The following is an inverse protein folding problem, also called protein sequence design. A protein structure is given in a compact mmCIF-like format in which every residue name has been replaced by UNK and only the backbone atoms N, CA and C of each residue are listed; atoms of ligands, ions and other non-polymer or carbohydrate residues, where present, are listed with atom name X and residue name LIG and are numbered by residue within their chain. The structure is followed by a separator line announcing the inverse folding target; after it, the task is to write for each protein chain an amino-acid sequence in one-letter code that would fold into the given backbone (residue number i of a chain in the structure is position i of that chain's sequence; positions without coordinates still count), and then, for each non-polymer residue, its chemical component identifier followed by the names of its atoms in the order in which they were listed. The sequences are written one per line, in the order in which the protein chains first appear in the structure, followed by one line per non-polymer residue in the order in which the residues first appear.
data_IF_089395133686
#
_entry.id   IF_089395133686
#
_cell.length_a   1.000
_cell.length_b   1.000
_cell.length_c   1.000
_cell.angle_alpha   90.00
_cell.angle_beta   90.00
_cell.angle_gamma   90.00
#
_symmetry.space_group_name_H-M   'P 1'
#
loop_
_entity.id
_entity.type
_entity.pdbx_description
1 polymer ?
#
# COMPACT_ATOMS: atom_id res chain seq x y z
N UNK A 1 -28.78 9.57 62.58
CA UNK A 1 -27.55 10.89 62.41
C UNK A 1 -26.14 10.18 62.93
N UNK A 2 -25.36 9.32 62.11
CA UNK A 2 -24.89 10.23 60.76
C UNK A 2 -24.77 8.75 59.84
N UNK A 3 -25.15 8.86 58.76
CA UNK A 3 -25.15 8.18 57.28
C UNK A 3 -23.81 9.04 56.88
N UNK A 4 -22.60 8.04 56.70
CA UNK A 4 -21.16 8.27 55.74
C UNK A 4 -21.67 7.82 54.58
N UNK A 5 -21.96 8.47 53.58
CA UNK A 5 -22.18 8.17 52.04
C UNK A 5 -20.59 8.17 51.80
N UNK A 6 -20.03 6.81 51.59
CA UNK A 6 -18.75 6.48 50.44
C UNK A 6 -19.25 6.50 49.16
N UNK A 7 -18.74 7.97 48.91
CA UNK A 7 -18.62 8.71 46.98
C UNK A 7 -17.95 7.25 46.34
N UNK A 8 -17.79 6.60 45.91
CA UNK A 8 -17.17 5.57 44.57
C UNK A 8 -17.04 6.64 43.59
N UNK A 9 -15.67 7.10 43.31
CA UNK A 9 -15.79 8.06 42.61
C UNK A 9 -15.49 6.97 41.29
N UNK A 10 -15.86 6.85 40.10
CA UNK A 10 -16.13 6.40 38.85
C UNK A 10 -14.11 6.77 38.20
N UNK A 11 -13.78 5.27 37.71
CA UNK A 11 -12.81 5.78 36.79
C UNK A 11 -12.86 6.46 35.82
N UNK A 12 -12.26 7.37 35.17
CA UNK A 12 -11.90 8.33 34.32
C UNK A 12 -12.54 7.69 33.13
N UNK A 13 -13.45 7.13 32.42
CA UNK A 13 -13.25 6.71 30.33
C UNK A 13 -12.28 7.49 30.11
N UNK A 14 -11.64 6.53 29.55
CA UNK A 14 -10.41 6.45 28.51
C UNK A 14 -10.28 5.79 27.71
N UNK A 15 -11.33 6.30 26.67
CA UNK A 15 -12.12 5.64 25.30
C UNK A 15 -12.68 6.78 24.37
N UNK A 16 -11.80 7.87 23.55
CA UNK A 16 -11.67 8.78 23.05
C UNK A 16 -10.66 8.85 21.99
N UNK A 17 -10.01 7.93 21.34
CA UNK A 17 -9.35 8.18 20.54
C UNK A 17 -10.29 8.07 18.88
N UNK A 18 -10.41 9.57 19.18
CA UNK A 18 -11.34 10.50 18.10
C UNK A 18 -11.46 9.48 16.86
N UNK A 19 -12.58 9.11 16.68
CA UNK A 19 -12.76 8.46 14.78
C UNK A 19 -12.19 8.94 13.50
N UNK A 20 -12.20 10.65 13.96
CA UNK A 20 -11.83 12.18 13.14
C UNK A 20 -10.82 11.73 12.86
N UNK A 21 -9.81 11.45 14.14
CA UNK A 21 -8.07 11.02 13.99
C UNK A 21 -7.77 10.43 12.79
N UNK A 22 -8.51 9.11 13.62
CA UNK A 22 -8.13 7.74 12.28
C UNK A 22 -8.25 8.05 10.84
N UNK A 23 -9.39 8.66 10.54
CA UNK A 23 -9.80 8.86 9.71
C UNK A 23 -8.85 10.11 8.81
N UNK A 24 -8.33 10.94 9.77
CA UNK A 24 -7.25 11.54 8.65
C UNK A 24 -5.77 11.08 8.66
N UNK A 25 -5.46 10.37 9.25
CA UNK A 25 -4.47 9.27 8.91
C UNK A 25 -4.38 9.15 8.14
N UNK A 26 -5.30 8.06 7.85
CA UNK A 26 -5.58 7.63 6.74
C UNK A 26 -5.61 7.81 5.07
N UNK A 27 -6.42 9.48 5.21
CA UNK A 27 -6.63 10.00 4.04
C UNK A 27 -4.98 10.87 4.17
N UNK A 28 -4.44 10.74 4.34
CA UNK A 28 -2.93 11.19 4.88
C UNK A 28 -2.25 9.96 4.00
N UNK A 29 -1.44 8.71 4.76
CA UNK A 29 -1.33 7.60 4.27
C UNK A 29 -1.76 7.27 2.75
N UNK A 30 -2.79 7.62 2.11
CA UNK A 30 -3.70 7.22 0.92
C UNK A 30 -3.13 8.26 -0.33
N UNK A 31 -3.09 9.57 0.35
CA UNK A 31 -2.17 10.96 -0.43
C UNK A 31 -0.89 10.05 -0.54
N UNK A 32 -0.42 10.12 0.15
CA UNK A 32 1.03 9.66 0.12
C UNK A 32 1.69 8.22 -0.55
N UNK A 33 0.77 7.82 -0.37
CA UNK A 33 0.58 5.83 -1.33
C UNK A 33 0.64 6.87 -3.14
N UNK A 34 -0.41 7.55 -3.12
CA UNK A 34 -0.55 8.02 -4.74
C UNK A 34 0.71 8.77 -5.26
N UNK A 35 0.96 10.10 -4.19
CA UNK A 35 2.74 10.30 -4.64
C UNK A 35 3.83 9.55 -5.08
N UNK A 36 4.21 8.36 -3.91
CA UNK A 36 4.84 7.70 -4.19
C UNK A 36 4.47 6.39 -5.29
N UNK A 37 3.55 5.95 -5.89
CA UNK A 37 3.27 5.59 -7.14
C UNK A 37 3.38 6.67 -8.38
N UNK A 38 2.93 7.91 -7.98
CA UNK A 38 3.55 8.84 -9.04
C UNK A 38 4.94 9.16 -9.51
N UNK A 39 6.03 8.82 -8.40
CA UNK A 39 7.38 9.19 -8.48
C UNK A 39 8.03 7.91 -8.71
N UNK A 40 7.52 6.61 -8.38
CA UNK A 40 7.81 5.57 -9.23
C UNK A 40 7.54 5.47 -11.14
N UNK A 41 6.54 5.94 -11.23
CA UNK A 41 6.10 6.04 -12.64
C UNK A 41 6.71 7.21 -13.77
N UNK A 42 7.08 8.50 -12.77
CA UNK A 42 8.11 9.51 -13.35
C UNK A 42 9.90 9.30 -13.51
N UNK A 43 9.92 8.47 -12.36
CA UNK A 43 11.81 8.63 -12.41
C UNK A 43 12.54 7.77 -13.65
N UNK A 44 13.00 8.55 -14.74
CA UNK A 44 14.10 8.34 -15.37
C UNK A 44 15.75 8.50 -14.69
N UNK A 45 16.56 7.62 -14.45
CA UNK A 45 17.37 7.48 -14.52
C UNK A 45 18.52 8.06 -13.18
N UNK A 46 18.25 7.28 -12.16
CA UNK A 46 19.82 6.71 -11.37
C UNK A 46 19.99 5.39 -10.85
N UNK A 47 20.66 4.49 -10.70
CA UNK A 47 20.87 3.04 -10.70
C UNK A 47 20.80 2.82 -9.42
N UNK A 48 21.79 3.12 -8.71
CA UNK A 48 22.26 2.90 -7.40
C UNK A 48 21.23 3.57 -6.36
N UNK A 49 21.30 4.70 -6.23
CA UNK A 49 20.07 5.52 -5.35
C UNK A 49 18.81 4.61 -5.55
N UNK A 50 18.54 4.78 -6.52
CA UNK A 50 17.00 3.40 -6.62
C UNK A 50 16.68 2.69 -5.80
N UNK A 51 18.14 1.34 -5.61
CA UNK A 51 17.78 0.48 -5.45
C UNK A 51 17.85 0.50 -3.26
N UNK A 52 18.26 1.60 -2.50
CA UNK A 52 17.83 2.19 -1.44
C UNK A 52 16.49 2.69 -1.38
N UNK A 53 16.15 3.06 -2.51
CA UNK A 53 14.62 3.95 -2.61
C UNK A 53 13.67 2.36 -2.39
N UNK A 54 13.97 1.80 -3.19
CA UNK A 54 12.92 0.87 -3.88
C UNK A 54 12.84 -0.25 -2.23
N UNK A 55 13.46 -0.57 -1.92
CA UNK A 55 13.83 -1.16 -0.43
C UNK A 55 12.69 -0.30 0.63
N UNK A 56 12.98 0.68 0.70
CA UNK A 56 11.76 1.73 1.62
C UNK A 56 10.75 1.27 1.13
N UNK A 57 10.68 1.74 -0.15
CA UNK A 57 8.90 1.68 -0.47
C UNK A 57 8.28 0.21 -0.66
N UNK A 58 9.12 -0.78 -0.57
CA UNK A 58 8.18 -2.15 -0.67
C UNK A 58 8.55 -2.36 1.06
N UNK A 59 9.01 -1.57 2.24
CA UNK A 59 8.79 -1.75 3.53
C UNK A 59 7.37 -1.19 3.59
N UNK A 60 6.98 0.61 3.16
CA UNK A 60 6.04 1.38 3.40
C UNK A 60 5.03 0.47 2.85
N UNK A 61 4.66 0.07 1.77
CA UNK A 61 3.54 -1.02 0.91
C UNK A 61 3.43 -2.24 1.81
N UNK A 62 4.42 -2.80 2.24
CA UNK A 62 4.35 -4.17 3.03
C UNK A 62 3.45 -3.68 4.03
N UNK A 63 3.57 -2.88 4.92
CA UNK A 63 3.44 -2.48 6.26
C UNK A 63 1.65 -1.98 6.05
N UNK A 64 1.05 -1.21 4.60
CA UNK A 64 -0.11 -0.61 5.13
C UNK A 64 -0.75 -2.01 4.59
N UNK A 65 -0.22 -3.17 4.20
CA UNK A 65 -1.16 -4.25 3.53
C UNK A 65 -1.50 -5.00 5.43
N UNK A 66 -0.13 -4.91 5.88
CA UNK A 66 -0.24 -5.04 7.74
C UNK A 66 -1.00 -4.51 8.10
N UNK A 67 -1.60 -3.37 7.80
CA UNK A 67 -2.56 -2.88 8.38
C UNK A 67 -3.99 -3.00 8.39
N UNK A 68 -4.89 -3.30 9.29
CA UNK A 68 -6.41 -3.63 9.55
C UNK A 68 -6.97 -2.15 8.95
N UNK A 69 -6.73 -2.32 7.75
CA UNK A 69 -7.47 -1.19 6.97
C UNK A 69 -8.11 -1.81 6.51
N UNK A 70 -9.53 -1.16 6.19
CA UNK A 70 -11.00 -1.57 5.37
C UNK A 70 -10.99 -0.96 4.35
N UNK A 71 -10.14 -0.06 3.40
CA UNK A 71 -10.07 0.69 2.47
C UNK A 71 -9.24 -0.36 1.09
N UNK A 72 -10.22 -0.44 0.05
CA UNK A 72 -9.80 -1.29 -1.31
C UNK A 72 -8.34 -0.49 -1.77
N UNK A 73 -8.88 0.84 -1.71
CA UNK A 73 -8.30 1.98 -2.70
C UNK A 73 -6.71 1.67 -2.45
N UNK A 74 -6.58 2.26 -0.97
CA UNK A 74 -5.55 1.68 0.09
C UNK A 74 -4.67 0.40 -0.65
N UNK A 75 -5.21 -0.22 0.19
CA UNK A 75 -4.98 -2.00 -0.78
C UNK A 75 -4.35 -1.88 -1.80
N UNK A 76 -5.57 -1.21 -3.09
CA UNK A 76 -5.10 -1.05 -4.19
C UNK A 76 -3.59 -0.46 -5.03
N UNK A 77 -3.06 0.45 -4.00
CA UNK A 77 -2.36 1.65 -3.80
C UNK A 77 -1.18 0.90 -3.27
N UNK A 78 -1.21 0.11 -2.53
CA UNK A 78 -0.20 -0.44 -2.14
C UNK A 78 0.08 -1.38 -2.42
N UNK A 79 -0.52 -2.46 -3.03
CA UNK A 79 -0.46 -3.42 -4.22
C UNK A 79 0.31 -2.93 -4.89
N UNK A 80 -0.11 -1.59 -6.15
CA UNK A 80 0.52 -1.01 -7.33
C UNK A 80 1.89 -1.11 -6.95
N UNK A 81 2.23 -0.06 -5.93
CA UNK A 81 3.62 0.26 -5.24
C UNK A 81 4.64 -0.99 -5.22
N UNK A 82 4.59 -1.49 -4.04
CA UNK A 82 4.81 -3.34 -4.40
C UNK A 82 5.43 -3.81 -5.86
N UNK A 83 4.35 -3.90 -6.61
CA UNK A 83 4.45 -4.18 -8.18
C UNK A 83 5.49 -3.40 -8.71
N UNK A 84 5.53 -2.13 -8.66
CA UNK A 84 6.61 -1.20 -9.24
C UNK A 84 7.79 -1.59 -8.62
N UNK A 85 7.89 -1.64 -7.84
CA UNK A 85 9.38 -2.19 -6.43
C UNK A 85 10.01 -3.22 -7.34
N UNK A 86 9.12 -4.66 -7.52
CA UNK A 86 9.81 -5.73 -7.80
C UNK A 86 9.50 -6.29 -9.04
N UNK A 87 8.52 -5.05 -10.11
CA UNK A 87 9.26 -4.99 -11.12
C UNK A 87 10.75 -4.12 -11.73
N UNK A 88 10.63 -3.29 -10.97
CA UNK A 88 12.28 -2.76 -11.10
C UNK A 88 13.10 -3.53 -10.96
N UNK A 89 13.07 -4.41 -10.06
CA UNK A 89 13.86 -5.46 -9.22
C UNK A 89 14.28 -6.82 -10.29
N UNK A 90 13.65 -6.55 -10.99
CA UNK A 90 13.05 -8.13 -11.92
C UNK A 90 12.22 -9.06 -11.69
N UNK A 91 11.98 -8.80 -9.98
CA UNK A 91 10.85 -10.18 -9.74
C UNK A 91 9.61 -10.08 -10.30
N UNK A 92 9.25 -10.49 -11.89
CA UNK A 92 8.48 -10.14 -12.88
C UNK A 92 7.45 -11.14 -12.25
N UNK A 93 7.39 -12.26 -11.52
CA UNK A 93 6.01 -13.07 -10.97
C UNK A 93 5.72 -12.44 -9.89
N UNK A 94 6.17 -12.00 -9.15
CA UNK A 94 5.72 -11.26 -7.88
C UNK A 94 5.42 -9.72 -8.33
N UNK A 95 5.80 -8.81 -9.22
CA UNK A 95 5.13 -8.02 -9.73
C UNK A 95 3.98 -8.33 -10.46
N UNK A 96 3.76 -8.93 -11.57
CA UNK A 96 2.32 -9.77 -11.89
C UNK A 96 1.10 -9.99 -10.92
N UNK A 97 1.55 -10.89 -9.85
CA UNK A 97 1.10 -11.33 -9.24
C UNK A 97 0.41 -10.00 -8.06
N UNK A 98 1.21 -9.01 -7.71
CA UNK A 98 0.87 -7.69 -6.98
C UNK A 98 -0.29 -7.13 -8.26
N UNK A 99 0.31 -6.80 -9.67
CA UNK A 99 -0.76 -6.00 -10.34
C UNK A 99 -2.10 -6.75 -10.70
N UNK A 100 -1.97 -8.12 -10.52
CA UNK A 100 -3.29 -8.94 -9.98
C UNK A 100 -4.46 -7.81 -8.98
N UNK A 101 -3.36 -8.55 -8.17
CA UNK A 101 -3.91 -8.04 -6.38
C UNK A 101 -4.63 -6.54 -6.55
N UNK A 102 -3.92 -5.54 -7.18
CA UNK A 102 -4.16 -4.31 -7.12
C UNK A 102 -5.33 -3.90 -8.17
N UNK A 103 -5.60 -4.59 -9.35
CA UNK A 103 -6.25 -4.67 -9.88
C UNK A 103 -8.01 -5.29 -9.43
N UNK A 104 -7.65 -6.18 -8.97
CA UNK A 104 -8.80 -7.33 -8.09
C UNK A 104 -9.54 -6.33 -6.78
N UNK A 105 -8.45 -5.56 -6.11
CA UNK A 105 -8.84 -4.27 -5.64
C UNK A 105 -9.45 -3.13 -5.77
N UNK A 106 -9.43 -2.38 -6.84
CA UNK A 106 -9.67 -1.22 -7.75
C UNK A 106 -10.63 -1.70 -8.15
N UNK A 107 -11.15 -0.57 -7.48
CA UNK A 107 -13.48 -0.63 -7.44
C UNK A 107 -13.68 0.17 -8.80
N UNK A 108 -12.71 1.22 -9.26
CA UNK A 108 -12.71 2.10 -10.52
C UNK A 108 -11.98 1.53 -11.49
N UNK A 109 -11.84 2.45 -12.66
CA UNK A 109 -11.22 2.45 -14.07
C UNK A 109 -9.58 1.82 -13.86
N UNK A 110 -9.14 0.97 -14.34
CA UNK A 110 -8.17 -0.04 -13.96
C UNK A 110 -6.91 1.32 -14.92
N UNK A 111 -6.06 1.78 -14.74
CA UNK A 111 -5.24 2.59 -16.20
C UNK A 111 -4.59 1.58 -17.00
N UNK A 112 -4.85 2.40 -18.05
CA UNK A 112 -4.31 1.84 -19.10
C UNK A 112 -2.73 1.38 -19.60
N UNK A 113 -1.95 2.18 -18.69
CA UNK A 113 -0.59 2.16 -18.51
C UNK A 113 -0.34 0.85 -17.47
N UNK A 114 -0.78 0.92 -16.36
CA UNK A 114 -1.37 -0.42 -15.35
C UNK A 114 -1.39 -1.54 -15.90
N UNK A 115 -2.12 -1.57 -17.07
CA UNK A 115 -2.55 -2.68 -17.87
C UNK A 115 -1.57 -3.00 -19.10
N UNK A 116 -0.73 -2.58 -19.43
CA UNK A 116 0.59 -2.19 -19.79
C UNK A 116 1.62 -3.02 -19.67
N UNK A 117 1.99 -2.61 -17.98
CA UNK A 117 3.03 -2.75 -17.49
C UNK A 117 2.85 -4.50 -16.36
N UNK A 118 1.29 -4.46 -16.57
CA UNK A 118 0.73 -5.80 -16.05
C UNK A 118 0.75 -7.12 -17.52
N UNK A 119 0.90 -6.78 -18.20
CA UNK A 119 0.71 -7.55 -19.58
C UNK A 119 1.97 -7.53 -19.56
N UNK A 120 2.97 -6.84 -19.96
CA UNK A 120 4.53 -6.62 -20.08
C UNK A 120 5.29 -7.55 -18.86
N UNK A 121 4.61 -7.43 -17.44
CA UNK A 121 5.34 -8.69 -16.72
C UNK A 121 5.09 -10.41 -17.21
N UNK A 122 3.80 -10.57 -17.45
CA UNK A 122 3.07 -11.58 -17.61
C UNK A 122 3.90 -12.09 -19.60
N UNK A 123 4.24 -11.35 -19.92
CA UNK A 123 5.18 -11.88 -21.46
C UNK A 123 6.47 -12.06 -21.35
N UNK A 124 6.85 -11.59 -19.85
CA UNK A 124 8.53 -11.94 -19.54
C UNK A 124 7.98 -13.24 -18.90
N UNK A 125 7.85 -13.42 -17.81
CA UNK A 125 7.62 -14.76 -17.50
C UNK A 125 7.45 -15.60 -18.71
N UNK A 126 6.35 -15.72 -19.45
CA UNK A 126 6.33 -16.42 -20.47
C UNK A 126 7.44 -16.79 -21.29
N UNK A 127 8.15 -16.07 -21.41
CA UNK A 127 9.61 -15.92 -21.99
C UNK A 127 10.80 -16.51 -21.46
N UNK A 128 10.74 -16.67 -20.54
CA UNK A 128 11.47 -17.28 -19.11
C UNK A 128 10.72 -18.74 -18.33
N UNK A 129 9.96 -18.75 -18.41
CA UNK A 129 9.35 -20.47 -18.81
C UNK A 129 9.50 -21.08 -19.81
N UNK A 130 9.60 -20.41 -21.37
CA UNK A 130 9.90 -21.34 -22.14
C UNK A 130 11.32 -21.62 -22.83
N UNK A 131 12.17 -21.63 -21.65
CA UNK A 131 13.69 -22.06 -21.42
C UNK A 131 14.52 -22.65 -23.08
N UNK A 132 15.17 -21.48 -23.60
CA UNK A 132 16.41 -22.01 -24.47
C UNK A 132 16.81 -23.43 -24.18
#
# INVERSE_FOLDING_TARGET
MEDVEMSQASPPDRDGESRDDQTVVQDELKRNLERLITMMLEEQGNSTQKKVEIECLEGIATKVLRMNIDDNTMKAQANILLALCHETQGKWATAWHEYNAAKDKSLDCWPSELEGRRQYCKCILKQKNQGF
#
